data_IF_215803305705
#
_entry.id   IF_215803305705
#
_cell.length_a   1.000
_cell.length_b   1.000
_cell.length_c   1.000
_cell.angle_alpha   90.00
_cell.angle_beta   90.00
_cell.angle_gamma   90.00
#
_symmetry.space_group_name_H-M   'P 1'
#
loop_
_entity.id
_entity.type
_entity.pdbx_description
1 polymer ?
#
# COMPACT_ATOMS: atom_id res chain seq x y z
N UNK A 1 6.33 -7.36 12.55
CA UNK A 1 6.34 -7.15 10.42
C UNK A 1 7.39 -8.49 10.78
N UNK A 2 6.85 -9.20 9.90
CA UNK A 2 8.12 -10.18 8.73
C UNK A 2 8.53 -9.65 7.69
N UNK A 3 9.91 -10.39 7.13
CA UNK A 3 10.63 -9.54 6.24
C UNK A 3 9.74 -9.51 4.83
N UNK A 4 8.99 -10.28 4.61
CA UNK A 4 7.98 -9.54 3.04
C UNK A 4 6.66 -9.13 3.49
N UNK A 5 6.33 -8.78 4.51
CA UNK A 5 5.64 -7.40 4.71
C UNK A 5 6.59 -6.13 4.60
N UNK A 6 7.99 -6.01 5.39
CA UNK A 6 8.65 -4.94 5.04
C UNK A 6 9.12 -4.27 3.99
N UNK A 7 9.22 -5.69 3.23
CA UNK A 7 9.90 -5.35 1.36
C UNK A 7 8.63 -5.07 0.48
N UNK A 8 7.33 -5.51 0.74
CA UNK A 8 6.02 -5.01 0.44
C UNK A 8 5.70 -3.86 0.60
N UNK A 9 5.92 -3.37 2.18
CA UNK A 9 5.96 -1.70 2.56
C UNK A 9 7.14 -0.95 1.81
N UNK A 10 8.47 -1.43 1.49
CA UNK A 10 9.42 -0.65 0.93
C UNK A 10 8.49 -0.19 -0.54
N UNK A 11 8.53 -1.27 -1.46
CA UNK A 11 8.01 -1.45 -2.73
C UNK A 11 7.09 -0.59 -3.08
N UNK A 12 5.40 -0.44 -2.04
CA UNK A 12 4.56 0.56 -2.39
C UNK A 12 5.40 1.86 -2.24
N UNK A 13 5.98 2.17 -1.30
CA UNK A 13 6.76 3.49 -1.33
C UNK A 13 7.45 3.89 -2.33
N UNK A 14 8.57 2.83 -2.97
CA UNK A 14 9.07 3.18 -4.02
C UNK A 14 7.78 3.29 -5.04
N UNK A 15 7.09 2.59 -4.94
CA UNK A 15 6.07 2.83 -6.71
C UNK A 15 5.18 4.25 -6.21
N UNK A 16 4.62 4.49 -5.34
CA UNK A 16 4.52 5.95 -5.00
C UNK A 16 4.95 7.07 -5.37
N UNK A 17 6.43 6.91 -4.83
CA UNK A 17 7.40 7.91 -5.10
C UNK A 17 7.51 8.15 -6.38
N UNK A 18 7.76 6.83 -6.85
CA UNK A 18 8.22 7.02 -8.43
C UNK A 18 7.14 7.30 -9.84
N UNK A 19 6.13 7.03 -9.42
CA UNK A 19 5.06 7.51 -9.83
C UNK A 19 4.59 8.99 -9.49
N UNK A 20 4.56 9.72 -8.74
CA UNK A 20 4.17 10.74 -8.86
C UNK A 20 5.02 11.58 -9.19
N UNK A 21 6.47 11.18 -9.10
CA UNK A 21 7.62 11.89 -9.38
C UNK A 21 7.90 11.73 -10.85
N UNK A 22 7.52 11.05 -12.03
CA UNK A 22 7.28 10.59 -13.31
C UNK A 22 6.60 11.76 -14.00
N UNK A 23 7.30 12.52 -14.68
CA UNK A 23 7.37 13.41 -15.55
C UNK A 23 6.33 13.09 -17.19
N UNK A 24 6.50 11.79 -17.02
CA UNK A 24 5.40 11.43 -18.49
C UNK A 24 5.45 10.01 -17.52
N UNK A 25 3.87 9.57 -18.91
CA UNK A 25 3.04 8.45 -18.97
C UNK A 25 3.80 7.11 -19.15
N UNK A 26 5.33 7.05 -19.55
CA UNK A 26 6.22 6.11 -19.95
C UNK A 26 7.34 6.11 -18.70
N UNK A 27 7.68 6.88 -17.95
CA UNK A 27 7.98 7.09 -16.77
C UNK A 27 7.11 6.63 -15.47
N UNK A 28 5.49 6.77 -16.03
CA UNK A 28 4.75 6.18 -14.80
C UNK A 28 4.52 4.61 -15.05
N UNK A 29 4.74 4.32 -16.48
CA UNK A 29 4.45 3.11 -16.70
C UNK A 29 5.02 1.98 -16.27
N UNK A 30 6.39 2.53 -16.63
CA UNK A 30 7.93 2.25 -15.78
C UNK A 30 8.12 1.49 -14.56
N UNK A 31 7.58 2.89 -13.90
CA UNK A 31 7.23 2.91 -12.20
C UNK A 31 6.57 1.50 -11.73
N UNK A 32 5.69 1.42 -12.29
CA UNK A 32 3.80 0.91 -12.27
C UNK A 32 4.67 -0.70 -12.63
N UNK A 33 5.04 -1.12 -13.68
CA UNK A 33 5.97 -2.67 -14.11
C UNK A 33 7.05 -3.27 -13.14
N UNK A 34 7.76 -2.19 -13.18
CA UNK A 34 9.37 -2.47 -11.67
C UNK A 34 8.45 -2.72 -10.29
N UNK A 35 7.90 -2.00 -9.92
CA UNK A 35 6.91 -1.90 -8.36
C UNK A 35 6.34 -3.86 -8.54
N UNK A 36 5.46 -3.72 -9.29
CA UNK A 36 4.71 -4.57 -9.57
C UNK A 36 5.59 -5.98 -9.68
N UNK A 37 6.34 -5.97 -10.31
CA UNK A 37 7.42 -7.23 -10.49
C UNK A 37 8.34 -7.72 -9.11
N UNK A 38 8.58 -6.35 -8.24
CA UNK A 38 8.88 -6.49 -7.16
C UNK A 38 8.30 -7.22 -5.95
N UNK A 39 6.98 -6.58 -6.22
CA UNK A 39 5.57 -7.18 -5.15
C UNK A 39 5.48 -8.34 -5.67
N UNK A 40 6.02 -8.74 -6.36
CA UNK A 40 5.40 -10.80 -6.63
C UNK A 40 6.73 -11.12 -6.27
N UNK A 41 8.11 -10.64 -6.53
CA UNK A 41 9.21 -11.30 -6.19
C UNK A 41 9.04 -11.22 -4.26
N UNK A 42 8.95 -10.50 -3.79
CA UNK A 42 8.59 -10.08 -2.09
C UNK A 42 7.62 -10.71 -1.64
N UNK A 43 6.79 -11.61 -2.29
CA UNK A 43 5.75 -12.87 -1.68
C UNK A 43 4.64 -11.82 -1.49
N UNK A 44 4.12 -9.91 -2.08
CA UNK A 44 2.90 -9.35 -1.54
C UNK A 44 1.78 -10.15 -1.66
N UNK A 45 1.84 -10.92 -2.58
CA UNK A 45 0.48 -11.78 -2.59
C UNK A 45 1.03 -13.00 -2.73
N UNK A 46 0.68 -14.47 -2.31
CA UNK A 46 1.56 -15.76 -2.13
C UNK A 46 0.45 -16.39 -2.14
N UNK A 47 0.41 -17.44 -3.25
CA UNK A 47 -0.81 -18.93 -2.99
C UNK A 47 -0.08 -19.64 -2.09
N UNK A 48 -0.84 -20.11 -1.23
CA UNK A 48 -0.73 -21.13 -0.48
C UNK A 48 -1.38 -22.20 -0.29
N UNK A 49 -0.62 -23.81 -0.31
CA UNK A 49 -2.03 -24.81 -0.89
C UNK A 49 -2.76 -25.12 0.44
N UNK A 50 -3.73 -25.24 0.84
CA UNK A 50 -4.50 -25.78 2.53
C UNK A 50 -4.36 -27.51 2.62
N UNK A 51 -4.64 -27.99 3.34
CA UNK A 51 -4.43 -29.44 3.83
C UNK A 51 -5.54 -30.07 2.93
N UNK A 52 -6.33 -29.33 1.93
CA UNK A 52 -7.36 -30.30 1.10
C UNK A 52 -6.75 -29.98 0.03
N UNK A 53 -6.01 -29.46 -0.17
CA UNK A 53 -5.22 -29.38 -1.82
C UNK A 53 -6.15 -28.11 -2.34
N UNK A 54 -6.90 -27.29 -1.56
CA UNK A 54 -7.35 -25.87 -1.94
C UNK A 54 -6.30 -25.14 -1.77
N UNK A 55 -6.26 -24.22 -3.52
CA UNK A 55 -5.21 -23.02 -3.15
C UNK A 55 -5.90 -21.75 -2.99
N UNK A 56 -5.54 -21.40 -2.00
CA UNK A 56 -6.28 -20.36 -1.28
C UNK A 56 -4.77 -19.11 -1.82
N UNK A 57 -4.98 -17.88 -1.29
CA UNK A 57 -4.23 -16.66 -1.75
C UNK A 57 -3.94 -16.17 -0.17
N UNK A 58 -2.66 -15.72 0.07
CA UNK A 58 -2.17 -15.34 1.23
C UNK A 58 -2.04 -13.48 0.57
N UNK A 59 -3.03 -12.82 0.95
CA UNK A 59 -2.61 -11.32 1.05
C UNK A 59 -2.17 -10.77 2.46
N UNK A 60 -1.64 -11.23 3.23
CA UNK A 60 -1.26 -10.88 4.53
C UNK A 60 -0.20 -9.94 4.72
N UNK A 61 0.81 -10.33 3.78
CA UNK A 61 2.20 -9.26 3.76
C UNK A 61 1.70 -7.54 3.52
N UNK A 62 1.01 -8.02 2.25
CA UNK A 62 -0.20 -6.69 1.46
C UNK A 62 -0.42 -6.03 1.86
N UNK A 63 -1.59 -6.55 3.33
CA UNK A 63 -2.15 -5.88 4.49
C UNK A 63 -1.70 -5.10 5.51
N UNK A 64 -0.48 -6.09 6.12
CA UNK A 64 -0.07 -5.39 6.79
C UNK A 64 1.30 -4.17 6.61
N UNK A 65 1.61 -4.43 5.28
CA UNK A 65 2.42 -3.26 4.65
C UNK A 65 1.60 -1.85 4.93
N UNK A 66 0.08 -2.41 4.01
CA UNK A 66 -0.41 -0.91 3.87
C UNK A 66 -1.31 -0.08 5.21
N UNK A 67 -1.12 -1.21 5.90
CA UNK A 67 -1.76 -1.03 7.57
C UNK A 67 -0.56 -0.14 8.59
N UNK A 68 0.80 -0.14 8.41
CA UNK A 68 1.77 0.68 8.72
C UNK A 68 1.97 2.04 7.81
N UNK A 69 2.03 1.69 6.64
CA UNK A 69 1.67 2.85 5.72
C UNK A 69 1.10 3.99 6.01
N UNK A 70 -0.46 3.68 6.82
CA UNK A 70 -1.34 4.33 6.89
C UNK A 70 -1.34 5.00 8.53
N UNK A 71 -1.16 4.00 9.26
CA UNK A 71 -0.63 4.68 10.89
C UNK A 71 0.32 5.51 10.71
N UNK A 72 1.24 5.44 10.34
CA UNK A 72 2.69 6.44 10.13
C UNK A 72 2.04 7.77 9.54
N UNK A 73 1.02 7.36 8.27
CA UNK A 73 0.41 8.93 7.31
C UNK A 73 -0.52 9.38 8.69
N UNK A 74 -1.48 8.76 9.53
CA UNK A 74 -2.41 9.28 10.23
C UNK A 74 -1.80 9.82 11.46
N UNK A 75 -0.47 9.16 12.12
CA UNK A 75 0.52 10.04 13.18
C UNK A 75 0.97 11.48 12.84
N UNK A 76 1.60 11.27 11.57
CA UNK A 76 2.01 12.98 10.65
C UNK A 76 0.81 14.05 10.67
N UNK A 77 -0.28 13.09 10.01
CA UNK A 77 -1.46 14.13 9.83
C UNK A 77 -2.21 14.79 11.35
N UNK A 78 -1.89 13.66 12.17
CA UNK A 78 -2.77 14.32 13.27
C UNK A 78 -1.49 15.15 14.32
N UNK A 79 -0.01 15.10 14.15
CA UNK A 79 0.53 16.08 14.86
C UNK A 79 0.84 17.25 14.02
N UNK A 80 0.67 17.58 12.35
CA UNK A 80 0.51 18.76 12.19
C UNK A 80 -1.01 19.36 12.05
N UNK A 81 -1.76 18.80 12.23
CA UNK A 81 -3.22 19.29 12.12
C UNK A 81 -4.09 19.27 13.73
N UNK A 82 -3.41 18.88 14.66
CA UNK A 82 -3.60 18.57 16.55
C UNK A 82 -5.08 18.10 16.05
N UNK A 83 -5.73 17.45 14.88
CA UNK A 83 -7.07 16.55 15.19
C UNK A 83 -6.46 14.90 15.55
N UNK A 84 -7.59 14.49 16.21
CA UNK A 84 -7.78 12.95 16.17
C UNK A 84 -7.89 12.02 14.97
N UNK A 85 -7.41 10.82 15.07
CA UNK A 85 -7.43 9.82 14.01
C UNK A 85 -8.49 9.34 13.56
N UNK A 86 -9.79 9.32 14.29
CA UNK A 86 -11.13 9.71 14.01
C UNK A 86 -11.78 10.32 13.14
N UNK A 87 -11.43 11.71 13.71
CA UNK A 87 -11.48 12.82 12.55
C UNK A 87 -11.01 13.02 11.36
N UNK A 88 -9.54 13.06 11.42
CA UNK A 88 -8.70 12.31 9.97
C UNK A 88 -9.67 11.16 9.05
N UNK A 89 -9.85 10.27 10.17
CA UNK A 89 -10.37 9.19 9.43
C UNK A 89 -11.90 9.53 8.55
N UNK A 90 -12.92 10.47 9.29
CA UNK A 90 -14.12 11.07 8.75
C UNK A 90 -14.31 12.07 7.71
N UNK A 91 -12.97 12.84 7.88
CA UNK A 91 -12.31 13.72 6.56
C UNK A 91 -12.05 12.48 4.88
N UNK A 92 -10.66 11.84 5.65
CA UNK A 92 -10.87 11.02 4.45
C UNK A 92 -11.40 10.37 3.71
N UNK A 93 -12.65 9.85 4.37
CA UNK A 93 -13.67 9.24 3.99
C UNK A 93 -14.55 10.35 3.03
N UNK A 94 -15.27 11.46 3.71
CA UNK A 94 -15.55 12.68 2.81
C UNK A 94 -14.63 13.30 1.59
N UNK A 95 -13.66 12.97 1.44
CA UNK A 95 -13.13 13.04 0.06
C UNK A 95 -13.51 11.91 -0.59
N UNK A 96 -13.01 10.70 -0.05
CA UNK A 96 -12.84 9.59 -1.17
C UNK A 96 -14.95 9.81 -1.84
N UNK A 97 -15.77 10.06 -0.69
CA UNK A 97 -16.72 9.99 -1.29
C UNK A 97 -17.48 11.00 -1.99
N UNK A 98 -16.76 11.93 -2.07
CA UNK A 98 -16.28 13.20 -3.05
C UNK A 98 -15.84 13.16 -4.25
N UNK A 99 -14.89 11.78 -4.91
CA UNK A 99 -14.24 11.35 -5.88
C UNK A 99 -15.11 10.83 -6.60
N UNK A 100 -16.75 10.48 -6.35
CA UNK A 100 -17.35 9.80 -7.42
C UNK A 100 -17.69 10.93 -8.67
N UNK A 101 -17.33 10.65 -9.73
CA UNK A 101 -18.20 11.49 -10.89
C UNK A 101 -18.88 10.05 -11.38
#
# INVERSE_FOLDING_TARGET
MNTSARNTAHTLLDFYSGYTGAESDDARTRAFNTSMEKLNHDGAISAELGDQDELSLDVLPLLLASSVSYEWLFSQLTAATGKDAAELSFELRAFIDSLQD
#
